data_IF_683510152011
#
_entry.id   IF_683510152011
#
_cell.length_a   1.000
_cell.length_b   1.000
_cell.length_c   1.000
_cell.angle_alpha   90.00
_cell.angle_beta   90.00
_cell.angle_gamma   90.00
#
_symmetry.space_group_name_H-M   'P 1'
#
loop_
_entity.id
_entity.type
_entity.pdbx_description
1 polymer ?
#
# COMPACT_ATOMS: atom_id res chain seq x y z
N UNK A 1 22.47 -20.96 -17.18
CA UNK A 1 21.15 -20.99 -18.02
C UNK A 1 20.98 -19.17 -17.86
N UNK A 2 21.29 -18.49 -18.87
CA UNK A 2 20.65 -17.22 -19.16
C UNK A 2 19.35 -17.11 -19.40
N UNK A 3 18.85 -16.11 -18.83
CA UNK A 3 17.06 -16.36 -18.79
C UNK A 3 17.43 -15.61 -20.44
N UNK A 4 15.99 -15.84 -21.23
CA UNK A 4 16.05 -15.56 -22.33
C UNK A 4 15.24 -14.17 -22.46
N UNK A 5 15.84 -12.88 -22.37
CA UNK A 5 15.32 -11.74 -22.10
C UNK A 5 13.63 -11.67 -23.68
N UNK A 6 12.90 -10.91 -22.83
CA UNK A 6 11.01 -11.24 -23.69
C UNK A 6 11.56 -10.04 -24.56
N UNK A 7 10.45 -9.79 -26.02
CA UNK A 7 10.54 -8.72 -26.75
C UNK A 7 10.30 -7.44 -25.80
N UNK A 8 9.64 -7.62 -24.77
CA UNK A 8 9.05 -6.02 -23.60
C UNK A 8 10.38 -5.62 -23.12
N UNK A 9 11.47 -6.73 -22.75
CA UNK A 9 12.75 -6.18 -21.77
C UNK A 9 13.46 -5.20 -22.99
N UNK A 10 13.20 -5.95 -24.04
CA UNK A 10 14.43 -5.50 -25.39
C UNK A 10 14.18 -4.18 -25.53
N UNK A 11 12.77 -3.46 -26.00
CA UNK A 11 12.19 -2.30 -26.60
C UNK A 11 12.27 -1.53 -25.35
N UNK A 12 12.06 -1.49 -23.87
CA UNK A 12 12.55 -1.14 -23.05
C UNK A 12 13.33 -0.91 -22.77
N UNK A 13 14.60 -1.66 -22.74
CA UNK A 13 16.16 -1.20 -22.20
C UNK A 13 16.43 -0.57 -23.64
N UNK A 14 15.82 -0.53 -25.21
CA UNK A 14 16.33 0.23 -25.81
C UNK A 14 15.78 1.27 -25.83
N UNK A 15 14.46 1.69 -25.24
CA UNK A 15 14.03 3.23 -24.94
C UNK A 15 15.13 3.84 -23.79
N UNK A 16 15.29 2.86 -22.63
CA UNK A 16 16.37 3.35 -21.53
C UNK A 16 17.72 3.66 -22.31
N UNK A 17 18.29 3.18 -23.20
CA UNK A 17 19.68 3.67 -23.96
C UNK A 17 19.35 4.95 -24.94
N UNK A 18 18.26 4.96 -25.55
CA UNK A 18 17.81 5.99 -26.55
C UNK A 18 17.80 7.81 -25.89
N UNK A 19 17.43 7.54 -24.59
CA UNK A 19 16.98 8.81 -23.40
C UNK A 19 18.94 9.42 -23.42
N UNK A 20 20.12 8.23 -23.63
CA UNK A 20 21.04 9.02 -23.38
C UNK A 20 21.29 10.06 -24.86
N UNK A 21 20.89 10.06 -25.72
CA UNK A 21 21.12 10.66 -26.71
C UNK A 21 20.45 12.08 -26.97
N UNK A 22 19.59 12.62 -25.74
CA UNK A 22 18.74 13.41 -25.46
C UNK A 22 19.49 14.63 -24.50
N UNK A 23 18.92 16.18 -24.66
CA UNK A 23 19.43 16.98 -24.17
C UNK A 23 18.87 17.05 -22.91
N UNK A 24 19.32 16.18 -21.66
CA UNK A 24 18.76 15.83 -20.74
C UNK A 24 18.65 17.22 -19.52
N UNK A 25 18.95 18.36 -19.93
CA UNK A 25 18.83 19.73 -19.45
C UNK A 25 18.30 20.73 -19.94
N UNK A 26 18.14 20.40 -21.06
CA UNK A 26 16.94 20.76 -21.92
C UNK A 26 15.61 20.42 -21.06
N UNK A 27 15.24 18.99 -20.93
CA UNK A 27 13.79 17.99 -20.14
C UNK A 27 13.44 18.84 -18.93
N UNK A 28 14.85 18.96 -18.06
CA UNK A 28 15.30 19.28 -17.04
C UNK A 28 14.31 20.56 -16.51
N UNK A 29 14.96 21.87 -17.59
CA UNK A 29 13.75 22.78 -17.60
C UNK A 29 12.63 22.79 -18.41
N UNK A 30 12.73 22.17 -19.24
CA UNK A 30 11.21 22.11 -19.86
C UNK A 30 10.10 22.03 -19.12
N UNK A 31 10.56 20.97 -18.30
CA UNK A 31 9.43 20.52 -17.11
C UNK A 31 9.79 20.19 -15.56
N UNK A 32 10.88 21.53 -15.52
CA UNK A 32 11.18 21.90 -14.31
C UNK A 32 11.19 20.59 -13.40
N UNK A 33 11.40 19.62 -13.66
CA UNK A 33 12.43 18.57 -13.05
C UNK A 33 13.25 18.69 -11.91
N UNK A 34 13.50 17.99 -10.88
CA UNK A 34 14.18 17.68 -9.71
C UNK A 34 15.71 16.82 -10.14
N UNK A 35 16.47 17.56 -10.14
CA UNK A 35 18.25 16.48 -10.67
C UNK A 35 18.92 16.84 -10.02
N UNK A 36 19.85 15.81 -9.99
CA UNK A 36 21.43 15.43 -9.29
C UNK A 36 22.42 15.57 -10.49
N UNK A 37 24.08 15.17 -9.89
CA UNK A 37 24.70 14.33 -10.95
C UNK A 37 24.36 13.20 -11.59
N UNK A 38 23.31 12.26 -10.87
CA UNK A 38 23.40 11.07 -11.34
C UNK A 38 22.06 10.63 -11.43
N UNK A 39 20.77 11.60 -10.96
CA UNK A 39 19.63 11.19 -11.43
C UNK A 39 18.67 12.55 -11.80
N UNK A 40 17.84 12.37 -12.77
CA UNK A 40 16.17 13.20 -12.76
C UNK A 40 15.38 12.50 -12.04
N UNK A 41 14.22 13.34 -11.40
CA UNK A 41 13.22 13.07 -10.38
C UNK A 41 12.25 13.71 -10.79
N UNK A 42 10.98 12.55 -11.10
CA UNK A 42 9.64 13.36 -11.56
C UNK A 42 8.83 11.98 -10.29
N UNK A 43 7.38 12.61 -10.32
CA UNK A 43 6.56 11.85 -9.97
C UNK A 43 5.43 11.46 -11.22
N UNK A 44 5.20 10.57 -11.23
CA UNK A 44 4.38 9.59 -12.30
C UNK A 44 3.01 8.86 -11.21
N UNK A 45 1.92 9.32 -11.59
CA UNK A 45 0.24 8.92 -10.50
C UNK A 45 1.01 8.53 -9.18
N UNK A 46 1.56 9.50 -8.48
CA UNK A 46 1.30 9.72 -7.33
C UNK A 46 2.22 8.82 -6.79
N UNK A 47 3.24 8.20 -7.64
CA UNK A 47 4.98 7.52 -7.11
C UNK A 47 5.80 8.29 -7.49
N UNK A 48 7.40 8.45 -6.99
CA UNK A 48 8.24 9.35 -7.11
C UNK A 48 9.19 8.62 -7.68
N UNK A 49 9.57 8.57 -9.02
CA UNK A 49 10.89 7.51 -9.75
C UNK A 49 11.99 8.47 -10.27
N UNK A 50 13.11 7.92 -10.05
CA UNK A 50 14.32 8.00 -10.72
C UNK A 50 15.10 7.56 -11.94
N UNK A 51 15.05 8.73 -12.85
CA UNK A 51 15.79 8.38 -14.00
C UNK A 51 17.53 8.28 -14.02
N UNK A 52 17.85 6.87 -13.82
CA UNK A 52 19.26 7.03 -13.63
C UNK A 52 20.19 8.02 -15.47
N UNK A 53 20.88 9.18 -14.78
CA UNK A 53 21.37 10.10 -16.13
C UNK A 53 22.27 9.76 -17.24
N UNK A 54 23.04 8.07 -16.59
CA UNK A 54 24.02 7.48 -17.01
C UNK A 54 23.56 6.10 -18.09
N UNK A 55 22.56 5.50 -17.87
CA UNK A 55 22.21 4.36 -18.41
C UNK A 55 20.62 4.33 -18.98
N UNK A 56 19.62 5.47 -19.11
CA UNK A 56 18.51 5.98 -18.73
C UNK A 56 17.43 5.18 -17.61
N UNK A 57 18.25 3.93 -17.10
CA UNK A 57 17.14 3.28 -16.04
C UNK A 57 16.33 4.14 -15.32
N UNK A 58 14.48 3.63 -15.37
CA UNK A 58 13.85 4.14 -14.00
C UNK A 58 13.62 3.13 -13.47
N UNK A 59 13.66 3.89 -12.15
CA UNK A 59 13.63 2.87 -11.11
C UNK A 59 12.70 4.27 -9.75
N UNK A 60 11.76 3.25 -9.19
CA UNK A 60 11.46 3.93 -8.08
C UNK A 60 11.51 2.83 -6.96
N UNK A 61 10.66 3.69 -5.95
CA UNK A 61 11.31 2.90 -4.22
C UNK A 61 10.04 2.15 -4.69
N UNK A 62 10.66 0.47 -4.25
CA UNK A 62 9.95 -0.34 -3.69
C UNK A 62 9.48 -0.14 -2.35
N UNK A 63 8.52 0.43 -1.86
CA UNK A 63 8.32 -0.30 -0.35
C UNK A 63 8.43 -1.27 -0.02
N UNK A 64 8.90 -1.47 0.26
CA UNK A 64 9.00 -3.62 0.93
C UNK A 64 9.24 -2.90 2.55
N UNK A 65 8.21 -3.75 3.09
CA UNK A 65 7.88 -3.82 4.69
C UNK A 65 8.84 -3.86 5.43
N UNK A 66 9.18 -3.08 6.22
CA UNK A 66 10.64 -3.04 7.46
C UNK A 66 12.01 -2.75 6.89
N UNK A 67 11.91 -1.96 5.77
CA UNK A 67 13.70 -1.70 5.79
C UNK A 67 13.43 -0.04 5.16
N UNK A 68 14.05 0.40 6.25
CA UNK A 68 14.87 1.87 6.36
C UNK A 68 15.44 2.64 5.26
N UNK A 69 15.61 1.84 3.95
CA UNK A 69 16.59 1.68 2.81
C UNK A 69 15.42 1.71 1.55
N UNK A 70 16.02 2.41 0.57
CA UNK A 70 15.13 2.83 -0.97
C UNK A 70 15.93 1.02 -1.26
N UNK A 71 14.88 0.40 -2.04
CA UNK A 71 15.28 -0.49 -2.59
C UNK A 71 14.44 0.04 -3.89
N UNK A 72 15.29 -0.01 -4.99
CA UNK A 72 14.75 0.46 -6.58
C UNK A 72 14.37 -0.62 -7.12
N UNK A 73 12.93 -0.57 -7.40
CA UNK A 73 12.12 -1.28 -8.46
C UNK A 73 12.44 -0.60 -9.30
N UNK A 74 13.11 -1.60 -10.42
CA UNK A 74 12.67 -0.91 -11.66
C UNK A 74 11.28 -1.01 -12.47
N UNK A 75 11.37 0.82 -13.37
CA UNK A 75 9.77 0.15 -14.08
C UNK A 75 9.67 -1.06 -15.04
N UNK A 76 8.84 -0.59 -15.14
CA UNK A 76 7.97 -1.73 -16.18
C UNK A 76 8.12 -1.75 -17.29
N UNK A 77 7.30 -2.00 -18.41
CA UNK A 77 7.78 -1.35 -19.89
C UNK A 77 6.64 -0.69 -20.14
N UNK A 78 5.14 -0.39 -19.72
CA UNK A 78 4.20 0.32 -19.83
C UNK A 78 4.83 1.96 -18.81
N UNK A 79 5.38 1.70 -17.57
CA UNK A 79 5.87 3.12 -17.00
C UNK A 79 7.22 3.51 -18.03
N UNK A 80 8.00 2.74 -18.75
CA UNK A 80 9.19 2.90 -19.02
C UNK A 80 8.82 3.92 -20.34
N UNK A 81 7.85 3.56 -21.18
CA UNK A 81 7.64 3.70 -22.64
C UNK A 81 6.96 5.04 -22.36
N UNK A 82 5.82 5.48 -21.16
CA UNK A 82 4.57 5.86 -20.77
C UNK A 82 6.00 7.64 -20.70
N UNK A 83 7.09 6.99 -19.61
CA UNK A 83 7.89 8.50 -19.03
C UNK A 83 8.82 8.71 -20.16
N UNK A 84 9.13 8.01 -21.24
CA UNK A 84 10.29 8.59 -22.34
C UNK A 84 9.65 9.04 -23.50
N UNK A 85 8.11 8.86 -23.35
CA UNK A 85 7.64 9.42 -24.49
C UNK A 85 7.73 10.77 -24.26
N UNK A 86 6.93 10.99 -22.92
CA UNK A 86 6.74 12.09 -22.61
C UNK A 86 7.85 12.88 -22.54
N UNK A 87 8.91 12.44 -21.96
CA UNK A 87 10.20 13.57 -21.90
C UNK A 87 11.11 13.44 -23.26
N UNK A 88 11.01 12.54 -23.82
CA UNK A 88 11.77 12.48 -25.13
C UNK A 88 11.22 13.09 -26.47
N UNK A 89 9.56 12.46 -26.29
CA UNK A 89 9.21 13.08 -27.52
C UNK A 89 7.91 14.36 -27.68
N UNK A 90 7.98 14.80 -26.82
CA UNK A 90 6.64 16.28 -26.69
C UNK A 90 7.12 17.43 -27.27
N UNK A 91 6.58 17.58 -27.79
CA UNK A 91 6.66 19.38 -28.56
C UNK A 91 7.11 20.39 -27.70
N UNK A 92 8.21 20.88 -28.44
CA UNK A 92 8.85 22.22 -27.77
C UNK A 92 7.92 23.04 -26.66
N UNK A 93 7.03 23.18 -27.46
CA UNK A 93 6.01 24.78 -26.66
C UNK A 93 4.21 24.11 -26.66
N UNK A 94 4.95 22.79 -25.81
CA UNK A 94 3.42 21.85 -25.45
C UNK A 94 2.67 22.52 -24.58
N UNK A 95 1.91 23.22 -24.49
CA UNK A 95 0.78 23.75 -22.88
C UNK A 95 -0.34 23.33 -23.01
N UNK A 96 -1.22 23.26 -21.58
CA UNK A 96 -2.38 22.85 -21.48
C UNK A 96 -3.28 23.42 -21.96
N UNK A 97 -4.17 23.00 -22.52
CA UNK A 97 -5.80 23.72 -22.69
C UNK A 97 -6.77 24.46 -21.87
N UNK A 98 -6.57 23.16 -20.96
CA UNK A 98 -7.34 23.78 -19.14
C UNK A 98 -9.03 23.29 -19.98
N UNK A 99 -8.98 22.58 -21.18
CA UNK A 99 -10.41 21.95 -21.64
C UNK A 99 -10.15 20.63 -21.95
N UNK A 100 -11.19 19.45 -21.57
CA UNK A 100 -10.89 18.21 -20.98
C UNK A 100 -11.54 17.48 -21.68
N UNK A 101 -11.51 16.69 -22.81
CA UNK A 101 -12.21 15.20 -23.62
C UNK A 101 -11.81 13.87 -23.36
N UNK A 102 -12.60 13.25 -24.13
CA UNK A 102 -12.54 11.65 -24.18
C UNK A 102 -11.72 11.94 -24.98
N UNK A 103 -10.72 10.86 -25.20
CA UNK A 103 -9.46 10.22 -26.22
C UNK A 103 -9.77 10.71 -27.15
N UNK A 104 -10.95 10.04 -28.06
CA UNK A 104 -11.47 9.21 -29.43
C UNK A 104 -11.92 10.95 -29.61
N UNK A 105 -12.38 12.05 -29.13
CA UNK A 105 -12.79 13.42 -29.33
C UNK A 105 -11.68 14.10 -29.61
N UNK A 106 -10.10 13.49 -29.59
CA UNK A 106 -8.77 14.90 -29.37
C UNK A 106 -8.92 15.03 -30.83
N UNK A 107 -8.58 16.80 -30.86
CA UNK A 107 -8.42 17.58 -32.51
C UNK A 107 -7.44 16.89 -33.34
N UNK A 108 -6.57 16.19 -32.91
CA UNK A 108 -5.66 15.15 -33.84
C UNK A 108 -6.11 14.15 -34.20
N UNK A 109 -7.05 13.27 -33.90
CA UNK A 109 -7.75 11.97 -33.76
C UNK A 109 -8.52 11.79 -35.13
N UNK A 110 -8.04 11.38 -36.22
CA UNK A 110 -9.07 11.81 -37.45
C UNK A 110 -10.23 10.51 -37.19
N UNK A 111 -9.84 9.52 -36.70
CA UNK A 111 -10.15 8.22 -37.21
C UNK A 111 -9.40 7.08 -35.87
N UNK A 112 -10.26 7.06 -34.47
CA UNK A 112 -9.85 6.20 -33.79
C UNK A 112 -10.93 5.10 -33.44
N UNK A 113 -11.03 3.85 -34.05
CA UNK A 113 -12.02 2.90 -33.04
C UNK A 113 -12.15 3.65 -31.67
N UNK A 114 -13.36 3.64 -30.73
CA UNK A 114 -13.53 3.63 -29.95
C UNK A 114 -12.76 2.29 -28.89
N UNK A 115 -11.99 2.41 -28.08
CA UNK A 115 -11.78 1.12 -27.56
C UNK A 115 -13.23 0.39 -27.09
N UNK A 116 -13.09 -0.86 -27.75
CA UNK A 116 -14.53 -1.56 -27.92
C UNK A 116 -15.31 -1.47 -25.82
N UNK A 117 -16.08 -1.34 -25.76
CA UNK A 117 -16.64 -1.32 -24.19
C UNK A 117 -16.32 -3.01 -23.76
N UNK A 118 -14.95 -2.69 -22.35
CA UNK A 118 -14.59 -3.49 -21.90
C UNK A 118 -13.57 -3.72 -21.79
N UNK A 119 -12.42 -3.19 -22.44
CA UNK A 119 -11.22 -3.12 -22.47
C UNK A 119 -10.95 -3.14 -20.94
N UNK A 120 -11.78 -2.30 -19.59
CA UNK A 120 -11.16 -2.40 -18.73
C UNK A 120 -12.47 -2.84 -17.65
N UNK A 121 -13.10 -3.97 -17.94
CA UNK A 121 -14.24 -4.24 -17.63
C UNK A 121 -13.90 -5.06 -15.98
N UNK A 122 -12.66 -5.55 -16.17
CA UNK A 122 -11.73 -6.06 -14.59
C UNK A 122 -11.84 -4.94 -13.37
N UNK A 123 -11.10 -3.83 -14.01
CA UNK A 123 -11.19 -2.50 -13.02
C UNK A 123 -11.96 -2.20 -13.25
N UNK A 124 -13.30 -2.08 -14.06
CA UNK A 124 -14.41 -1.31 -13.78
C UNK A 124 -15.62 -2.43 -12.73
N UNK A 125 -15.52 -3.59 -12.50
CA UNK A 125 -15.97 -4.55 -11.71
C UNK A 125 -15.27 -4.19 -10.05
N UNK A 126 -14.12 -4.39 -10.39
CA UNK A 126 -13.04 -4.09 -8.84
C UNK A 126 -13.09 -3.06 -8.14
N UNK A 127 -13.14 -1.59 -9.17
CA UNK A 127 -13.76 -0.20 -8.67
C UNK A 127 -15.30 -0.05 -8.41
N UNK A 128 -16.38 -0.98 -8.82
CA UNK A 128 -17.61 -1.31 -8.32
C UNK A 128 -18.18 -1.64 -7.33
N UNK A 129 -17.50 -2.98 -6.93
CA UNK A 129 -17.20 -3.24 -5.18
C UNK A 129 -16.66 -2.62 -4.46
N UNK A 130 -15.80 -2.00 -4.62
CA UNK A 130 -14.62 -0.85 -3.84
C UNK A 130 -15.32 0.73 -4.21
N UNK A 131 -16.77 1.27 -4.49
CA UNK A 131 -16.54 2.62 -5.03
C UNK A 131 -16.82 3.43 -3.72
N UNK A 132 -17.33 3.11 -2.49
CA UNK A 132 -16.89 4.02 -1.32
C UNK A 132 -15.07 4.51 -0.97
N UNK A 133 -14.39 3.41 -1.64
CA UNK A 133 -12.93 3.86 -1.14
C UNK A 133 -12.12 4.96 -2.43
N UNK A 134 -12.96 4.48 -3.41
CA UNK A 134 -12.15 4.74 -4.52
C UNK A 134 -12.02 6.97 -4.42
N UNK A 135 -12.93 7.62 -3.71
CA UNK A 135 -12.57 8.67 -3.80
C UNK A 135 -11.41 9.15 -2.88
N UNK A 136 -10.82 8.38 -1.87
CA UNK A 136 -9.87 8.55 -0.81
C UNK A 136 -8.64 7.83 -2.04
N UNK A 137 -8.87 6.79 -2.31
CA UNK A 137 -7.75 6.47 -3.28
C UNK A 137 -7.13 7.50 -4.22
N UNK A 138 -8.21 8.11 -5.19
CA UNK A 138 -7.74 9.24 -6.13
C UNK A 138 -6.70 10.02 -5.70
N UNK A 139 -7.25 10.63 -3.65
CA UNK A 139 -7.00 11.89 -3.48
C UNK A 139 -5.45 11.24 -2.96
N UNK A 140 -5.51 9.89 -2.17
CA UNK A 140 -3.70 9.62 -2.07
C UNK A 140 -2.88 9.49 -2.94
N UNK A 141 -3.69 9.12 -4.33
CA UNK A 141 -2.56 9.63 -5.68
C UNK A 141 -2.30 10.76 -6.34
N UNK A 142 -2.82 11.60 -5.06
CA UNK A 142 -2.38 13.29 -4.99
C UNK A 142 -3.50 13.78 -5.88
N UNK A 143 -4.96 13.04 -6.13
CA UNK A 143 -5.79 13.99 -7.17
C UNK A 143 -6.36 15.22 -6.27
N UNK A 144 -7.06 16.02 -6.88
CA UNK A 144 -7.87 16.63 -6.80
C UNK A 144 -9.53 16.35 -6.87
N UNK A 145 -10.34 16.60 -5.89
CA UNK A 145 -12.19 16.05 -6.08
C UNK A 145 -12.65 16.83 -7.65
N UNK A 146 -13.08 16.09 -7.81
CA UNK A 146 -13.63 16.67 -9.09
C UNK A 146 -15.31 16.32 -9.41
N UNK A 147 -15.94 16.73 -10.24
CA UNK A 147 -17.24 16.18 -10.77
C UNK A 147 -17.60 16.43 -12.19
N UNK A 148 -18.67 15.54 -12.74
CA UNK A 148 -19.47 14.34 -12.20
C UNK A 148 -19.40 13.22 -12.36
N UNK A 149 -19.43 12.36 -11.32
CA UNK A 149 -19.00 10.92 -11.01
C UNK A 149 -19.20 10.43 -9.80
N UNK A 150 -19.04 8.96 -9.09
CA UNK A 150 -19.63 8.87 -7.59
C UNK A 150 -17.84 8.88 -7.07
N UNK A 151 -17.16 8.96 -7.97
CA UNK A 151 -15.77 8.91 -7.43
C UNK A 151 -15.13 9.81 -8.89
N UNK A 152 -14.60 11.32 -8.87
CA UNK A 152 -14.13 11.72 -9.62
C UNK A 152 -12.82 12.88 -9.33
N UNK A 153 -11.88 12.63 -10.15
CA UNK A 153 -10.36 13.38 -9.71
C UNK A 153 -9.75 13.74 -10.62
N UNK A 154 -9.39 14.94 -10.83
CA UNK A 154 -8.09 15.07 -11.45
C UNK A 154 -6.90 14.74 -11.29
N UNK A 155 -6.70 13.98 -11.95
CA UNK A 155 -5.51 13.22 -10.98
C UNK A 155 -3.78 13.79 -11.96
N UNK A 156 -2.83 14.53 -11.16
CA UNK A 156 -1.88 14.74 -11.59
C UNK A 156 -1.01 13.50 -12.23
N UNK A 157 -1.45 13.13 -13.82
CA UNK A 157 -0.55 11.68 -14.47
C UNK A 157 1.18 12.30 -14.29
N UNK A 158 2.02 13.29 -14.38
CA UNK A 158 2.85 13.93 -14.25
C UNK A 158 2.48 15.29 -13.60
N UNK A 159 3.09 16.09 -12.75
CA UNK A 159 2.80 17.12 -12.08
C UNK A 159 2.53 18.14 -13.02
N UNK A 160 3.24 17.86 -14.31
CA UNK A 160 2.69 19.23 -15.10
C UNK A 160 2.02 18.67 -16.08
N UNK A 161 1.03 17.31 -15.93
CA UNK A 161 0.02 16.86 -17.18
C UNK A 161 -0.65 16.40 -16.39
N UNK A 162 -2.17 17.02 -16.41
CA UNK A 162 -3.27 16.25 -15.58
C UNK A 162 -3.99 15.30 -16.87
N UNK A 163 -4.82 14.53 -16.04
CA UNK A 163 -6.11 13.63 -16.49
C UNK A 163 -7.20 13.58 -15.53
N UNK A 164 -8.56 13.96 -15.61
CA UNK A 164 -9.65 13.61 -15.05
C UNK A 164 -10.33 12.35 -15.34
N UNK A 165 -10.01 11.54 -14.11
CA UNK A 165 -11.18 9.89 -13.59
C UNK A 165 -12.21 10.25 -13.44
N UNK A 166 -13.20 9.35 -13.80
CA UNK A 166 -14.39 10.11 -13.46
C UNK A 166 -15.18 8.17 -13.49
N UNK A 167 -15.51 7.62 -12.45
CA UNK A 167 -16.30 6.61 -12.39
C UNK A 167 -17.68 6.87 -11.32
N UNK A 168 -18.73 5.74 -12.31
CA UNK A 168 -20.13 5.98 -11.95
C UNK A 168 -20.42 4.18 -11.48
N UNK A 169 -21.01 4.31 -10.25
CA UNK A 169 -21.19 2.96 -9.85
C UNK A 169 -22.30 2.32 -10.74
N UNK A 170 -22.37 0.71 -10.92
CA UNK A 170 -23.66 0.22 -11.63
C UNK A 170 -24.88 0.61 -11.05
N UNK A 171 -25.84 0.31 -11.22
CA UNK A 171 -27.26 0.38 -10.58
C UNK A 171 -27.94 -1.23 -11.74
N UNK A 172 -29.39 -1.09 -11.30
CA UNK A 172 -30.27 -2.01 -11.48
C UNK A 172 -30.68 -1.65 -13.20
N UNK A 173 -30.32 -0.70 -13.65
CA UNK A 173 -30.37 0.49 -14.61
C UNK A 173 -29.18 0.46 -15.96
N UNK A 174 -28.27 0.77 -15.12
CA UNK A 174 -26.32 0.94 -15.88
C UNK A 174 -25.92 0.01 -15.21
N UNK A 175 -24.78 -0.25 -16.39
CA UNK A 175 -23.71 -1.20 -15.70
C UNK A 175 -22.41 -0.02 -15.12
N UNK A 176 -21.49 -0.26 -14.36
CA UNK A 176 -20.29 0.32 -13.72
C UNK A 176 -20.14 1.05 -15.24
N UNK A 177 -19.07 2.48 -14.75
CA UNK A 177 -18.92 2.78 -15.78
C UNK A 177 -17.63 3.90 -15.64
N UNK A 178 -16.60 3.72 -16.19
CA UNK A 178 -15.26 4.51 -16.27
C UNK A 178 -15.24 5.33 -17.64
N UNK A 179 -14.68 6.99 -17.19
CA UNK A 179 -14.16 7.45 -18.37
C UNK A 179 -12.55 8.41 -17.83
N UNK A 180 -11.55 8.31 -18.73
CA UNK A 180 -10.61 9.19 -18.22
C UNK A 180 -10.81 10.62 -19.73
N UNK A 181 -10.90 11.76 -19.21
CA UNK A 181 -11.23 12.94 -19.87
C UNK A 181 -9.48 13.58 -19.80
N UNK A 182 -9.27 13.80 -20.70
CA UNK A 182 -7.66 14.28 -21.11
C UNK A 182 -8.18 15.99 -21.84
N UNK A 183 -6.75 16.55 -21.59
CA UNK A 183 -6.53 18.33 -22.15
C UNK A 183 -6.35 18.13 -23.28
N UNK A 184 -7.17 18.83 -23.92
CA UNK A 184 -7.26 18.89 -25.67
C UNK A 184 -5.70 18.86 -26.37
N UNK A 185 -4.70 19.59 -25.34
CA UNK A 185 -3.68 19.34 -26.01
C UNK A 185 -2.42 18.33 -25.53
N UNK A 186 -2.90 17.33 -24.71
CA UNK A 186 -2.37 16.18 -24.45
C UNK A 186 -1.16 15.61 -25.56
N UNK A 187 -1.81 15.53 -26.39
CA UNK A 187 -1.30 14.79 -27.55
C UNK A 187 0.04 15.49 -28.04
N UNK A 188 -0.02 16.87 -27.30
CA UNK A 188 1.72 17.59 -27.96
C UNK A 188 2.60 17.27 -26.59
N UNK A 189 2.16 15.94 -25.81
CA UNK A 189 2.84 15.71 -24.60
C UNK A 189 3.67 14.06 -24.92
N UNK A 190 2.13 13.20 -25.55
CA UNK A 190 2.32 11.81 -25.96
C UNK A 190 1.81 11.65 -27.08
N UNK A 191 2.29 10.59 -27.09
CA UNK A 191 1.92 9.86 -28.85
C UNK A 191 0.64 9.39 -28.39
N UNK A 192 -0.58 9.06 -28.85
CA UNK A 192 -1.78 8.18 -28.94
C UNK A 192 -1.79 7.03 -28.38
N UNK A 193 -0.79 6.36 -28.90
CA UNK A 193 -0.81 4.75 -28.05
C UNK A 193 -0.57 5.26 -27.20
N UNK A 194 0.49 5.88 -26.61
CA UNK A 194 1.24 5.79 -25.29
C UNK A 194 0.06 6.18 -24.00
N UNK A 195 -0.26 7.20 -24.41
CA UNK A 195 -2.01 7.10 -23.68
C UNK A 195 -2.96 6.14 -23.25
N UNK A 196 -2.58 4.78 -23.70
CA UNK A 196 -3.54 3.76 -23.47
C UNK A 196 -2.49 3.25 -22.38
N UNK A 197 -0.86 3.18 -22.31
CA UNK A 197 -0.27 2.84 -21.06
C UNK A 197 -0.43 3.66 -20.30
N UNK A 198 -0.36 4.81 -19.62
CA UNK A 198 -0.75 6.08 -18.86
C UNK A 198 -2.14 5.33 -18.53
N UNK A 199 -2.89 5.17 -18.83
CA UNK A 199 -4.47 4.57 -18.34
C UNK A 199 -4.05 3.08 -17.81
N UNK A 200 -3.58 2.07 -18.55
CA UNK A 200 -3.37 0.82 -17.89
C UNK A 200 -2.43 1.46 -16.52
N UNK A 201 -1.63 2.19 -16.41
CA UNK A 201 -0.76 2.41 -15.65
C UNK A 201 -1.17 3.13 -14.00
N UNK A 202 -2.25 3.94 -14.43
CA UNK A 202 -3.33 4.43 -13.24
C UNK A 202 -4.20 3.56 -12.87
N UNK A 203 -4.76 2.57 -13.65
CA UNK A 203 -5.62 1.61 -12.93
C UNK A 203 -4.97 0.45 -12.65
N UNK A 204 -3.75 0.68 -12.59
CA UNK A 204 -2.97 -0.21 -11.67
C UNK A 204 -2.67 0.58 -10.56
N UNK A 205 -1.88 1.62 -10.50
CA UNK A 205 -1.87 2.54 -9.23
C UNK A 205 -3.18 2.40 -8.10
N UNK A 206 -4.11 2.85 -8.93
CA UNK A 206 -6.00 2.70 -8.03
C UNK A 206 -5.91 1.35 -7.30
N UNK A 207 -5.85 0.41 -8.30
CA UNK A 207 -5.71 -1.28 -7.88
C UNK A 207 -4.66 -1.23 -6.55
N UNK A 208 -3.43 -0.99 -6.85
CA UNK A 208 -2.69 -1.24 -5.60
C UNK A 208 -3.11 -0.19 -4.29
N UNK A 209 -3.77 0.97 -4.76
CA UNK A 209 -3.78 1.73 -3.29
C UNK A 209 -5.03 1.36 -2.75
N UNK A 210 -6.04 0.76 -3.63
CA UNK A 210 -7.17 -0.12 -2.94
C UNK A 210 -6.59 -1.21 -2.78
N UNK A 211 -5.78 -2.22 -2.53
CA UNK A 211 -5.31 -3.35 -1.60
C UNK A 211 -4.45 -2.53 -1.07
N UNK A 212 -3.89 -0.98 -1.04
CA UNK A 212 -3.09 -0.47 0.12
C UNK A 212 -4.29 -0.54 1.32
N UNK A 213 -5.22 0.60 0.79
CA UNK A 213 -6.34 0.38 1.83
C UNK A 213 -7.08 -0.41 2.53
N UNK A 214 -7.42 -1.66 1.71
CA UNK A 214 -7.54 -2.93 2.08
C UNK A 214 -6.45 -3.83 2.95
N UNK A 215 -5.55 -3.45 3.33
CA UNK A 215 -4.20 -4.08 3.97
C UNK A 215 -4.44 -3.40 5.13
N UNK A 216 -4.70 -4.01 5.95
CA UNK A 216 -5.55 -3.87 7.52
C UNK A 216 -3.78 -3.69 8.20
N UNK A 217 -3.01 -2.81 7.85
CA UNK A 217 -1.81 -2.49 8.23
C UNK A 217 -1.82 -2.34 9.60
N UNK A 218 -0.94 -2.87 10.85
CA UNK A 218 -0.68 -2.68 11.52
C UNK A 218 0.79 -2.34 12.12
N UNK A 219 1.47 -1.38 12.50
CA UNK A 219 2.55 -0.91 12.86
C UNK A 219 2.91 -0.89 13.94
N UNK A 220 3.66 -1.60 15.15
CA UNK A 220 4.09 -1.44 16.46
C UNK A 220 5.64 -1.04 16.86
N UNK A 221 5.70 0.26 17.15
CA UNK A 221 6.53 1.02 17.11
C UNK A 221 7.36 0.59 18.63
N UNK A 222 8.46 -0.68 19.37
CA UNK A 222 8.68 -0.42 20.91
C UNK A 222 10.24 0.38 20.56
N UNK A 223 10.28 1.19 21.69
CA UNK A 223 10.83 1.84 22.06
C UNK A 223 12.12 1.53 22.60
N UNK A 224 13.09 1.82 21.62
CA UNK A 224 14.89 1.24 21.36
C UNK A 224 15.29 0.03 20.61
N UNK A 225 13.98 -0.84 20.46
CA UNK A 225 13.83 -2.05 19.51
C UNK A 225 13.89 -1.99 18.17
N UNK A 226 12.96 -1.11 17.79
CA UNK A 226 12.51 -0.95 16.68
C UNK A 226 10.85 -0.89 16.39
N UNK A 227 11.05 -1.59 15.01
CA UNK A 227 9.96 -1.57 14.52
C UNK A 227 8.72 -3.09 13.75
N UNK A 228 7.39 -3.26 14.13
CA UNK A 228 6.89 -4.42 13.92
C UNK A 228 5.94 -4.22 12.75
N UNK A 229 5.62 -4.99 11.78
CA UNK A 229 5.05 -4.65 10.77
C UNK A 229 3.68 -5.91 10.97
N UNK A 230 2.37 -6.07 10.98
CA UNK A 230 1.63 -6.92 10.57
C UNK A 230 0.60 -6.68 9.54
N UNK A 231 -0.03 -7.47 8.83
CA UNK A 231 -1.34 -7.53 8.16
C UNK A 231 -2.27 -8.17 9.35
N UNK A 232 -3.55 -7.41 9.16
CA UNK A 232 -4.48 -7.76 9.78
C UNK A 232 -5.64 -8.52 9.26
N UNK A 233 -6.74 -9.49 9.57
CA UNK A 233 -7.12 -9.81 8.91
C UNK A 233 -9.13 -10.25 9.73
N UNK A 234 -10.00 -8.89 9.57
CA UNK A 234 -10.97 -8.84 9.92
C UNK A 234 -11.98 -9.32 9.17
N UNK A 235 -11.54 -10.39 8.34
CA UNK A 235 -12.68 -11.50 7.57
C UNK A 235 -12.41 -12.82 8.33
N UNK A 236 -11.75 -12.82 9.30
CA UNK A 236 -11.78 -13.96 10.44
C UNK A 236 -11.61 -13.45 11.86
N UNK A 237 -11.00 -12.22 12.02
CA UNK A 237 -11.66 -11.79 13.21
C UNK A 237 -12.19 -10.53 13.38
N UNK A 238 -12.97 -10.06 12.62
CA UNK A 238 -13.71 -8.60 12.69
C UNK A 238 -13.60 -7.77 13.86
N UNK A 239 -14.30 -8.66 15.10
CA UNK A 239 -14.87 -7.87 16.64
C UNK A 239 -13.21 -7.44 16.98
N UNK A 240 -12.31 -8.15 17.24
CA UNK A 240 -10.82 -8.46 17.54
C UNK A 240 -10.03 -7.12 16.90
N UNK A 241 -9.94 -7.26 15.39
CA UNK A 241 -9.09 -6.11 14.52
C UNK A 241 -9.97 -4.58 14.60
N UNK A 242 -11.20 -4.61 14.94
CA UNK A 242 -12.19 -3.42 15.08
C UNK A 242 -11.57 -2.46 16.39
N UNK A 243 -12.20 -3.90 17.40
CA UNK A 243 -11.27 -3.50 19.02
C UNK A 243 -9.83 -2.72 18.72
N UNK A 244 -8.75 -3.77 18.35
CA UNK A 244 -7.59 -3.36 18.40
C UNK A 244 -7.50 -2.15 17.85
N UNK A 245 -7.89 -1.54 16.48
CA UNK A 245 -7.91 -0.58 15.93
C UNK A 245 -8.28 0.50 16.41
N UNK A 246 -9.22 0.56 17.30
CA UNK A 246 -10.17 1.44 17.78
C UNK A 246 -9.11 1.94 18.72
N UNK A 247 -8.61 1.19 20.15
CA UNK A 247 -7.57 1.33 20.70
C UNK A 247 -6.38 2.39 20.39
N UNK A 248 -6.04 1.52 19.49
CA UNK A 248 -4.46 1.76 18.60
C UNK A 248 -4.73 3.76 18.05
N UNK A 249 -5.28 3.45 17.46
CA UNK A 249 -5.87 5.09 16.89
C UNK A 249 -6.34 6.15 17.95
N UNK A 250 -6.87 5.47 19.03
CA UNK A 250 -7.33 6.29 20.50
C UNK A 250 -6.07 6.29 21.05
N UNK A 251 -4.91 5.81 20.69
CA UNK A 251 -3.60 5.76 21.31
C UNK A 251 -3.42 5.45 22.75
N UNK A 252 -4.19 4.68 23.14
CA UNK A 252 -4.34 3.38 24.23
C UNK A 252 -3.24 2.28 24.37
N UNK A 253 -2.56 1.79 23.74
CA UNK A 253 -1.29 1.40 23.67
C UNK A 253 0.03 2.08 24.20
N UNK A 254 0.18 3.52 23.81
CA UNK A 254 1.53 4.27 23.83
C UNK A 254 1.43 4.42 25.26
N UNK A 255 2.75 3.64 25.41
CA UNK A 255 3.61 3.71 26.72
C UNK A 255 3.26 2.42 27.70
N UNK A 256 2.39 1.92 27.24
CA UNK A 256 2.26 0.44 27.78
C UNK A 256 3.74 -0.39 27.70
N UNK A 257 3.51 -1.65 27.63
CA UNK A 257 4.71 -2.48 28.08
C UNK A 257 4.35 -3.71 27.55
N UNK A 258 5.29 -4.12 27.31
CA UNK A 258 5.80 -6.39 26.88
C UNK A 258 5.60 -6.71 28.18
N UNK A 259 4.79 -6.57 28.82
CA UNK A 259 4.55 -7.31 30.21
C UNK A 259 4.76 -8.77 30.63
N UNK A 260 4.83 -9.99 29.75
CA UNK A 260 5.22 -10.85 29.85
C UNK A 260 6.12 -11.55 28.28
N UNK A 261 7.36 -12.29 28.63
CA UNK A 261 7.95 -12.18 27.50
C UNK A 261 8.21 -13.94 27.78
N UNK A 262 7.74 -14.86 26.77
CA UNK A 262 8.36 -16.05 26.43
C UNK A 262 8.79 -16.87 25.60
N UNK A 263 10.36 -17.09 25.86
CA UNK A 263 11.53 -17.09 24.59
C UNK A 263 11.32 -18.58 23.73
N UNK A 264 11.16 -18.24 22.77
CA UNK A 264 10.75 -19.31 21.92
C UNK A 264 9.28 -19.93 22.19
N UNK A 265 7.83 -18.76 22.43
CA UNK A 265 6.88 -18.69 22.15
C UNK A 265 6.16 -17.44 21.84
N UNK A 266 6.23 -16.90 22.71
CA UNK A 266 5.38 -15.58 22.70
C UNK A 266 6.12 -14.74 23.58
N UNK A 267 5.41 -13.24 23.15
CA UNK A 267 5.53 -11.55 24.00
C UNK A 267 3.91 -11.02 23.66
N UNK A 268 3.48 -10.94 25.22
CA UNK A 268 2.98 -10.25 25.42
C UNK A 268 2.76 -8.97 26.25
N UNK A 269 1.38 -8.06 25.34
CA UNK A 269 1.39 -6.79 26.11
C UNK A 269 0.07 -6.16 25.66
N UNK A 270 -0.13 -4.88 26.28
CA UNK A 270 -1.39 -4.32 25.85
C UNK A 270 -2.26 -3.97 27.28
N UNK A 271 -1.63 -4.20 28.47
CA UNK A 271 -2.38 -3.99 29.48
C UNK A 271 -1.91 -3.00 30.36
N UNK A 272 -3.25 -2.50 30.46
CA UNK A 272 -3.62 -1.07 31.23
C UNK A 272 -2.84 -0.83 32.12
N UNK A 273 -2.44 -1.88 32.99
CA UNK A 273 -1.41 -1.30 34.15
C UNK A 273 -0.05 -1.69 34.11
N UNK A 274 0.34 -2.27 33.07
CA UNK A 274 1.63 -3.29 32.61
C UNK A 274 1.80 -4.20 33.64
N UNK A 275 0.32 -4.79 34.23
CA UNK A 275 0.58 -5.90 34.93
C UNK A 275 -0.58 -7.25 33.73
N UNK A 276 0.21 -8.69 33.71
CA UNK A 276 -0.53 -9.39 33.16
C UNK A 276 -1.64 -9.51 33.37
N UNK A 277 -2.34 -9.57 34.69
CA UNK A 277 -3.03 -9.88 35.91
C UNK A 277 -4.09 -8.71 36.09
N UNK A 278 -4.12 -7.94 35.58
CA UNK A 278 -5.17 -6.43 35.14
C UNK A 278 -6.51 -6.95 34.38
N UNK A 279 -7.48 -6.49 35.23
CA UNK A 279 -8.95 -6.85 34.88
C UNK A 279 -9.42 -5.46 34.54
N UNK A 280 -10.51 -6.38 33.16
CA UNK A 280 -11.15 -5.29 32.57
C UNK A 280 -12.27 -5.70 33.00
N UNK A 281 -13.69 -4.23 33.01
CA UNK A 281 -14.86 -4.23 33.49
C UNK A 281 -15.61 -4.52 32.17
N UNK A 282 -14.88 -4.83 30.37
CA UNK A 282 -15.47 -5.17 29.35
C UNK A 282 -14.75 -6.01 28.22
N UNK A 283 -15.15 -6.82 28.22
CA UNK A 283 -14.72 -8.05 27.36
C UNK A 283 -15.68 -7.98 25.93
N UNK A 284 -14.54 -8.72 24.80
CA UNK A 284 -15.31 -8.78 23.25
C UNK A 284 -14.87 -10.15 23.45
N UNK A 285 -15.90 -10.79 22.40
CA UNK A 285 -16.64 -12.21 21.69
C UNK A 285 -14.86 -12.80 21.43
N UNK A 286 -14.80 -13.92 22.10
CA UNK A 286 -13.11 -14.72 21.53
C UNK A 286 -14.28 -15.19 19.94
N UNK A 287 -13.40 -14.93 18.98
CA UNK A 287 -13.46 -15.16 17.81
C UNK A 287 -12.47 -16.20 17.09
N UNK A 288 -12.63 -17.64 17.67
CA UNK A 288 -11.54 -18.72 17.29
C UNK A 288 -12.44 -19.98 17.62
N UNK A 289 -12.35 -20.94 16.98
CA UNK A 289 -12.82 -22.19 16.37
C UNK A 289 -13.58 -23.36 18.02
N UNK A 290 -12.87 -23.52 19.41
CA UNK A 290 -13.25 -23.50 20.40
C UNK A 290 -14.59 -22.52 21.03
N UNK A 291 -14.75 -21.10 20.42
CA UNK A 291 -15.72 -20.92 20.96
C UNK A 291 -17.12 -20.48 19.45
N UNK A 292 -16.72 -21.44 18.34
CA UNK A 292 -17.91 -21.30 17.68
C UNK A 292 -17.60 -20.80 16.39
N UNK A 293 -16.20 -19.86 16.07
CA UNK A 293 -16.16 -19.25 15.06
C UNK A 293 -15.13 -19.36 13.94
N UNK A 294 -15.39 -19.67 12.82
CA UNK A 294 -14.44 -20.28 11.85
C UNK A 294 -13.07 -19.63 11.36
N UNK A 295 -11.96 -19.54 12.49
CA UNK A 295 -10.61 -18.66 12.37
C UNK A 295 -9.44 -19.51 11.79
N UNK A 296 -9.37 -19.55 10.82
CA UNK A 296 -8.47 -20.89 10.01
C UNK A 296 -7.24 -20.20 10.20
N UNK A 297 -6.58 -19.13 11.00
CA UNK A 297 -5.08 -18.57 10.63
C UNK A 297 -4.17 -19.64 12.06
N UNK A 298 -3.58 -19.71 11.59
CA UNK A 298 -2.51 -20.50 12.32
C UNK A 298 -1.52 -19.24 13.23
N UNK A 299 -1.01 -19.88 14.30
CA UNK A 299 -0.14 -19.26 15.59
C UNK A 299 0.95 -19.93 15.27
N UNK A 300 1.43 -19.35 13.61
CA UNK A 300 3.34 -19.32 13.56
C UNK A 300 3.67 -18.09 13.88
N UNK A 301 5.22 -18.19 13.75
CA UNK A 301 6.00 -16.93 13.89
C UNK A 301 5.77 -15.61 13.23
N UNK A 302 5.57 -14.95 14.12
CA UNK A 302 5.22 -13.37 13.45
C UNK A 302 3.43 -13.41 13.61
N UNK A 303 2.58 -14.54 13.89
CA UNK A 303 1.42 -14.06 14.00
C UNK A 303 1.26 -13.36 15.28
N UNK A 304 0.20 -12.19 15.18
CA UNK A 304 -0.92 -11.68 16.29
C UNK A 304 -2.27 -12.75 16.86
N UNK A 305 -2.32 -12.37 17.81
CA UNK A 305 -3.51 -12.74 18.73
C UNK A 305 -4.02 -12.18 20.38
N UNK A 306 -5.26 -12.06 20.68
CA UNK A 306 -5.63 -11.61 21.49
C UNK A 306 -5.58 -12.31 22.21
N UNK A 307 -5.06 -11.57 23.58
CA UNK A 307 -5.14 -12.62 25.08
C UNK A 307 -6.23 -12.80 25.65
N UNK A 308 -6.45 -13.99 26.24
CA UNK A 308 -7.72 -13.98 27.62
C UNK A 308 -7.57 -14.76 28.52
N UNK A 309 -8.25 -14.74 29.06
CA UNK A 309 -8.54 -15.73 30.58
C UNK A 309 -9.25 -16.92 29.84
N UNK A 310 -9.36 -17.77 31.01
CA UNK A 310 -9.60 -19.53 30.66
C UNK A 310 -11.49 -18.79 30.39
N UNK A 311 -11.88 -18.50 30.26
CA UNK A 311 -13.47 -18.10 29.51
C UNK A 311 -13.47 -17.92 28.53
N UNK A 312 -14.27 -17.95 27.64
CA UNK A 312 -14.19 -18.02 25.76
C UNK A 312 -14.02 -16.24 25.76
N UNK A 313 -14.86 -15.49 25.91
CA UNK A 313 -15.42 -14.16 25.94
C UNK A 313 -14.92 -13.20 26.91
N UNK A 314 -13.80 -13.42 27.25
CA UNK A 314 -12.85 -12.29 28.07
C UNK A 314 -11.59 -11.62 27.84
N UNK A 315 -11.18 -11.52 26.26
CA UNK A 315 -10.46 -11.14 25.26
C UNK A 315 -10.79 -9.40 25.76
N UNK A 316 -9.56 -8.89 26.14
CA UNK A 316 -10.14 -7.51 26.05
C UNK A 316 -9.05 -6.24 25.41
N UNK A 317 -8.17 -5.58 26.02
CA UNK A 317 -7.08 -4.67 25.38
C UNK A 317 -5.76 -5.83 25.39
N UNK A 318 -6.12 -7.17 26.27
CA UNK A 318 -3.84 -7.47 25.89
C UNK A 318 -4.11 -8.34 25.18
N UNK A 319 -2.76 -8.42 23.85
CA UNK A 319 -2.60 -9.52 22.37
C UNK A 319 -1.20 -9.74 23.11
N UNK A 320 -0.64 -10.67 22.12
CA UNK A 320 0.47 -11.21 21.84
C UNK A 320 1.14 -11.42 20.34
N UNK A 321 2.20 -11.59 20.33
CA UNK A 321 2.60 -11.97 19.03
C UNK A 321 3.33 -13.56 19.54
N UNK A 322 3.90 -14.06 18.89
CA UNK A 322 4.19 -15.31 18.38
C UNK A 322 5.27 -15.58 18.16
N UNK A 323 6.62 -15.59 18.80
CA UNK A 323 7.84 -15.59 18.06
C UNK A 323 8.37 -16.96 17.85
N UNK A 324 7.60 -18.18 18.31
CA UNK A 324 7.87 -19.40 17.42
C UNK A 324 6.89 -20.58 17.66
N UNK A 325 6.41 -21.21 16.24
CA UNK A 325 5.33 -21.89 16.21
C UNK A 325 4.96 -22.47 17.52
N UNK A 326 3.12 -22.46 17.42
CA UNK A 326 2.49 -22.62 18.41
C UNK A 326 1.35 -22.80 17.95
N UNK A 327 1.26 -23.92 17.40
CA UNK A 327 0.42 -24.98 17.17
C UNK A 327 -1.06 -25.15 18.13
N UNK A 328 -0.71 -25.91 19.06
CA UNK A 328 -1.44 -26.03 20.48
C UNK A 328 -2.48 -24.43 20.67
N UNK A 329 -2.20 -23.45 20.20
CA UNK A 329 -2.51 -22.31 20.19
C UNK A 329 -4.16 -22.09 19.33
N UNK A 330 -3.78 -22.89 17.92
CA UNK A 330 -4.94 -22.83 16.90
C UNK A 330 -6.14 -23.23 17.32
N UNK A 331 -6.95 -22.58 17.07
CA UNK A 331 -8.28 -22.82 17.31
C UNK A 331 -9.09 -22.63 18.70
N UNK A 332 -8.20 -21.96 19.65
CA UNK A 332 -8.27 -21.97 20.96
C UNK A 332 -8.10 -20.66 21.41
N UNK A 333 -7.74 -19.33 20.41
CA UNK A 333 -7.15 -17.84 20.41
C UNK A 333 -7.94 -17.14 19.21
N UNK A 334 -8.05 -16.26 19.51
CA UNK A 334 -8.64 -15.17 17.96
C UNK A 334 -7.35 -15.05 17.25
N UNK A 335 -6.31 -15.30 16.67
CA UNK A 335 -5.07 -15.07 15.61
C UNK A 335 -6.20 -13.87 15.10
N UNK A 336 -5.43 -12.89 14.46
CA UNK A 336 -5.84 -11.99 13.93
C UNK A 336 -5.25 -10.93 12.46
N UNK A 337 -4.03 -11.29 12.77
CA UNK A 337 -2.90 -10.59 11.73
C UNK A 337 -1.63 -11.46 11.97
N UNK A 338 -0.90 -11.20 11.07
CA UNK A 338 0.71 -11.74 10.32
C UNK A 338 1.65 -11.02 10.28
N UNK A 339 3.17 -11.34 11.17
CA UNK A 339 3.90 -9.69 10.89
C UNK A 339 4.47 -10.38 9.65
N UNK A 340 4.19 -9.09 8.69
CA UNK A 340 4.87 -8.99 7.26
C UNK A 340 6.91 -8.78 7.50
N UNK A 341 7.05 -7.96 8.79
CA UNK A 341 8.67 -7.72 8.97
C UNK A 341 8.99 -6.83 10.49
N UNK A 342 9.49 -7.19 10.41
CA UNK A 342 10.45 -6.69 11.81
C UNK A 342 10.60 -8.17 13.23
N UNK A 343 10.72 -9.08 12.31
CA UNK A 343 11.22 -10.21 13.40
C UNK A 343 12.41 -10.20 13.78
N UNK A 344 13.31 -9.43 13.55
CA UNK A 344 14.94 -9.45 14.22
C UNK A 344 14.00 -8.24 15.55
N UNK A 345 13.43 -7.17 15.51
CA UNK A 345 12.99 -6.62 16.44
C UNK A 345 11.79 -7.48 17.42
N UNK A 346 11.37 -8.15 17.07
CA UNK A 346 10.44 -9.50 17.84
C UNK A 346 11.99 -10.59 18.48
N UNK A 347 12.80 -11.17 17.84
CA UNK A 347 13.82 -12.05 18.64
C UNK A 347 14.54 -10.99 19.64
N UNK A 348 14.98 -9.98 19.46
CA UNK A 348 15.52 -8.68 20.67
C UNK A 348 14.79 -8.60 21.96
N UNK A 349 13.53 -8.24 21.32
CA UNK A 349 12.83 -8.42 22.68
C UNK A 349 12.01 -9.34 22.98
N UNK A 350 12.50 -10.59 22.64
CA UNK A 350 12.24 -12.39 23.31
C UNK A 350 13.63 -12.10 23.95
N UNK A 351 14.54 -12.10 23.54
CA UNK A 351 16.02 -12.51 24.47
C UNK A 351 16.07 -11.60 25.38
N UNK A 352 15.05 -10.64 25.83
CA UNK A 352 14.81 -9.85 27.40
C UNK A 352 15.14 -10.36 28.41
N UNK A 353 16.21 -10.52 29.31
CA UNK A 353 15.56 -11.32 30.80
C UNK A 353 14.71 -11.14 31.04
N UNK A 354 14.22 -12.42 32.07
CA UNK A 354 12.88 -12.38 32.72
C UNK A 354 13.28 -12.82 33.87
N UNK A 355 12.45 -12.69 34.82
CA UNK A 355 12.21 -12.68 36.25
C UNK A 355 11.42 -14.67 36.73
N UNK A 356 11.49 -15.47 35.42
CA UNK A 356 11.33 -16.62 35.46
C UNK A 356 10.06 -16.77 35.40
N UNK A 357 8.99 -18.17 35.02
CA UNK A 357 7.53 -18.67 35.06
C UNK A 357 6.98 -18.39 36.49
N UNK A 358 7.18 -18.63 37.65
CA UNK A 358 7.11 -17.90 38.64
C UNK A 358 6.67 -16.47 39.17
N UNK A 359 6.70 -15.70 37.86
CA UNK A 359 6.37 -14.79 37.89
C UNK A 359 6.03 -13.84 36.50
N UNK A 360 4.71 -15.50 36.03
CA UNK A 360 4.59 -14.85 34.45
C UNK A 360 5.75 -14.76 33.31
N UNK A 361 7.13 -14.87 33.89
CA UNK A 361 8.02 -14.01 32.80
C UNK A 361 8.52 -13.03 32.66
N UNK A 362 7.85 -12.49 33.71
CA UNK A 362 8.03 -10.40 33.45
C UNK A 362 8.91 -10.16 33.59
N UNK A 363 9.29 -9.24 32.43
CA UNK A 363 10.72 -8.89 31.90
C UNK A 363 11.34 -7.92 33.24
N UNK A 364 12.93 -7.99 33.27
CA UNK A 364 14.03 -6.99 34.32
C UNK A 364 13.27 -5.79 34.35
N UNK A 365 13.58 -5.16 32.83
CA UNK A 365 13.40 -3.83 32.47
C UNK A 365 12.10 -4.39 31.02
N UNK A 366 11.31 -3.88 31.28
CA UNK A 366 10.03 -3.58 30.44
C UNK A 366 10.46 -3.05 29.07
N UNK A 367 10.62 -3.53 28.27
CA UNK A 367 10.02 -3.17 26.84
C UNK A 367 8.84 -2.29 26.84
N UNK A 368 8.79 -0.99 26.33
CA UNK A 368 7.65 0.26 26.47
C UNK A 368 7.51 0.21 24.55
N UNK A 369 6.14 -0.23 24.77
CA UNK A 369 5.72 0.28 23.46
C UNK A 369 5.50 2.30 23.35
N UNK A 370 5.88 2.43 22.08
CA UNK A 370 5.81 3.69 21.68
C UNK A 370 4.73 3.95 21.49
N UNK A 371 3.99 3.45 19.92
CA UNK A 371 2.61 3.44 19.62
C UNK A 371 2.56 2.30 18.64
N UNK A 372 1.44 2.22 18.48
CA UNK A 372 0.39 1.43 17.53
C UNK A 372 -0.06 2.00 16.55
N UNK A 373 -0.24 2.24 15.18
CA UNK A 373 -0.94 2.62 14.05
C UNK A 373 -1.43 1.55 13.43
N UNK A 374 -2.72 1.40 12.96
CA UNK A 374 -3.33 0.81 12.43
C UNK A 374 -4.36 1.21 11.36
N UNK A 375 -4.08 1.46 9.97
CA UNK A 375 -4.22 1.81 8.88
C UNK A 375 -5.60 1.01 8.38
#
# INVERSE_FOLDING_TARGET
>A
MEEKKTNYDKTREDAEQRFLAYDQEKMIRKFSLKADENYLYLRFVGRDYRISRKNGRIEWNREEIGKDYFEPAQAGFEETLAIMDVLCSSKDDCQLAGTYNTIDRMKSVRYAATPGSGLYTTYEKLFDENTEKLQKVLENLGGTKDHPGDAAAKLPVFDFLPVIFQFWHSDEEFPATLKFMWDENTLDYLRFETAFYVMGHILSRIKEELVRLDTRRCTIETEGFGTMVFELYPEYAPITVESFKKLSNEGFYDGLCWCRIVKDYVIQGGSRTNDIMAECDWHIKGEFLENGVDNPLKHVRGAISMARDDAYDTADTQFFVVHKDAAKLDGRYAAFGEMLSGFSVLDKIADEPTYGPETWNKPVKMPVIRKITVE
#
